data_IF_125956350426
#
_entry.id   IF_125956350426
#
_cell.length_a   1.000
_cell.length_b   1.000
_cell.length_c   1.000
_cell.angle_alpha   90.00
_cell.angle_beta   90.00
_cell.angle_gamma   90.00
#
_symmetry.space_group_name_H-M   'P 1'
#
loop_
_entity.id
_entity.type
_entity.pdbx_description
1 polymer ?
#
# COMPACT_ATOMS: atom_id res chain seq x y z
N UNK A 1 -11.18 -0.15 4.70
CA UNK A 1 -11.35 -0.25 6.10
C UNK A 1 -13.16 -0.29 5.82
N UNK A 2 -13.68 0.37 5.43
CA UNK A 2 -15.01 0.60 5.47
C UNK A 2 -15.60 -0.50 4.93
N UNK A 3 -15.47 -1.05 4.08
CA UNK A 3 -16.36 -2.22 3.27
C UNK A 3 -16.06 -3.65 3.98
N UNK A 4 -15.26 -3.90 5.35
CA UNK A 4 -14.93 -4.68 6.00
C UNK A 4 -16.13 -5.77 6.17
N UNK A 5 -15.75 -7.37 6.93
CA UNK A 5 -16.52 -8.44 6.89
C UNK A 5 -18.15 -8.22 7.29
N UNK A 6 -18.76 -9.24 6.72
CA UNK A 6 -20.10 -9.38 6.86
C UNK A 6 -20.98 -10.29 8.15
N UNK A 7 -19.45 -10.59 8.95
CA UNK A 7 -19.60 -11.41 9.85
C UNK A 7 -19.88 -10.74 11.28
N UNK A 8 -19.32 -8.92 11.49
CA UNK A 8 -19.49 -8.14 12.48
C UNK A 8 -21.23 -8.01 13.16
N UNK A 9 -21.64 -8.69 13.78
CA UNK A 9 -22.80 -8.29 14.46
C UNK A 9 -22.54 -7.19 15.18
N UNK A 10 -23.27 -5.72 14.69
CA UNK A 10 -23.15 -5.01 14.75
C UNK A 10 -23.24 -3.29 13.78
N UNK A 11 -23.10 -3.99 12.35
CA UNK A 11 -23.22 -3.26 11.74
C UNK A 11 -24.83 -3.33 10.83
N UNK A 12 -25.44 -2.06 11.27
CA UNK A 12 -27.31 -2.15 10.57
C UNK A 12 -27.16 -2.72 9.17
N UNK A 13 -26.41 -4.05 8.77
CA UNK A 13 -27.02 -4.10 7.21
C UNK A 13 -26.29 -3.16 5.72
N UNK A 14 -26.24 -1.99 6.23
CA UNK A 14 -25.58 -1.02 5.40
C UNK A 14 -24.51 -0.99 4.47
N UNK A 15 -23.42 -1.62 5.03
CA UNK A 15 -22.71 -2.16 4.32
C UNK A 15 -22.78 -3.41 3.28
N UNK A 16 -23.63 -3.97 3.86
CA UNK A 16 -23.58 -5.32 2.74
C UNK A 16 -24.76 -4.98 1.71
N UNK A 17 -25.26 -4.00 1.88
CA UNK A 17 -26.02 -3.41 0.65
C UNK A 17 -25.35 -2.69 -0.15
N UNK A 18 -24.30 -1.81 0.36
CA UNK A 18 -23.72 -1.39 -0.48
C UNK A 18 -22.60 -1.99 -1.20
N UNK A 19 -22.31 -3.03 -0.49
CA UNK A 19 -21.43 -4.02 -1.58
C UNK A 19 -21.88 -4.82 -2.59
N UNK A 20 -23.40 -5.06 -2.29
CA UNK A 20 -24.84 -5.59 -3.28
C UNK A 20 -24.88 -4.97 -4.36
N UNK A 21 -24.73 -3.36 -4.05
CA UNK A 21 -25.38 -3.07 -4.92
C UNK A 21 -23.45 -2.19 -5.87
N UNK A 22 -22.52 -1.96 -5.51
CA UNK A 22 -21.18 -2.09 -6.26
C UNK A 22 -20.85 -3.48 -7.07
N UNK A 23 -21.40 -4.69 -6.90
CA UNK A 23 -21.51 -5.99 -7.07
C UNK A 23 -22.06 -5.99 -8.69
N UNK A 24 -23.26 -5.15 -8.23
CA UNK A 24 -24.38 -5.39 -9.10
C UNK A 24 -24.05 -4.60 -10.14
N UNK A 25 -23.63 -2.92 -10.09
CA UNK A 25 -22.63 -2.33 -10.96
C UNK A 25 -21.91 -2.42 -11.70
N UNK A 26 -20.61 -3.25 -11.45
CA UNK A 26 -19.62 -3.64 -11.66
C UNK A 26 -20.06 -5.00 -12.83
N UNK A 27 -21.37 -5.98 -12.86
CA UNK A 27 -21.55 -6.98 -13.47
C UNK A 27 -22.37 -6.32 -14.43
N UNK A 28 -22.75 -5.26 -14.49
CA UNK A 28 -23.74 -4.49 -15.78
C UNK A 28 -23.22 -4.73 -16.69
N UNK A 29 -23.70 -5.28 -17.87
CA UNK A 29 -22.72 -5.30 -19.23
C UNK A 29 -23.11 -3.88 -20.08
N UNK A 30 -23.62 -3.20 -19.63
CA UNK A 30 -24.34 -1.56 -20.11
C UNK A 30 -23.23 -0.78 -19.70
N UNK A 31 -21.97 -1.06 -18.76
CA UNK A 31 -21.25 -0.13 -18.58
C UNK A 31 -19.65 -0.60 -18.78
N UNK A 32 -19.79 -2.09 -19.50
CA UNK A 32 -18.32 -2.68 -20.23
C UNK A 32 -17.62 -1.91 -20.99
N UNK A 33 -16.17 -1.75 -20.90
CA UNK A 33 -15.73 -1.02 -21.45
C UNK A 33 -15.88 0.50 -21.59
N UNK A 34 -16.65 1.01 -20.35
CA UNK A 34 -16.89 2.73 -20.13
C UNK A 34 -16.36 2.82 -19.08
N UNK A 35 -16.62 2.03 -18.03
CA UNK A 35 -16.12 2.35 -16.64
C UNK A 35 -14.92 1.10 -16.17
N UNK A 36 -13.51 1.97 -15.72
CA UNK A 36 -12.81 0.99 -15.11
C UNK A 36 -12.96 1.16 -13.70
N UNK A 37 -13.05 -0.15 -12.82
CA UNK A 37 -13.51 -1.06 -11.55
C UNK A 37 -11.80 -0.65 -10.50
N UNK A 38 -11.69 0.14 -10.25
CA UNK A 38 -10.39 -0.09 -9.17
C UNK A 38 -10.56 -0.44 -7.66
N UNK A 39 -10.38 -1.08 -7.37
CA UNK A 39 -10.34 -1.67 -5.70
C UNK A 39 -8.90 -2.14 -4.84
N UNK A 40 -8.85 -0.91 -3.47
CA UNK A 40 -7.76 -0.83 -3.26
C UNK A 40 -8.05 -1.52 -1.82
N UNK A 41 -7.23 -2.65 -1.00
CA UNK A 41 -7.54 -3.14 -0.12
C UNK A 41 -5.98 -3.49 0.49
N UNK A 42 -5.93 -3.93 2.15
CA UNK A 42 -4.74 -4.34 2.54
C UNK A 42 -5.63 -5.57 3.07
N UNK A 43 -6.88 -6.13 2.99
CA UNK A 43 -7.57 -7.39 3.49
C UNK A 43 -7.98 -7.85 2.34
N UNK A 44 -7.56 -8.00 0.96
CA UNK A 44 -8.19 -8.82 -0.13
C UNK A 44 -8.77 -10.22 0.29
N UNK A 45 -8.82 -10.72 0.98
CA UNK A 45 -9.28 -12.00 2.11
C UNK A 45 -10.78 -11.51 2.38
N UNK A 46 -10.91 -10.54 2.85
CA UNK A 46 -11.96 -10.54 3.34
C UNK A 46 -13.05 -9.53 2.48
N UNK A 47 -12.65 -9.27 0.94
CA UNK A 47 -13.83 -9.08 0.17
C UNK A 47 -14.87 -10.08 -0.22
N UNK A 48 -16.22 -9.88 -0.47
CA UNK A 48 -16.57 -10.54 -0.46
C UNK A 48 -16.56 -11.61 -2.05
N UNK A 49 -17.11 -12.54 -2.12
CA UNK A 49 -16.47 -13.60 -3.39
C UNK A 49 -17.14 -13.08 -4.68
N UNK A 50 -18.27 -12.47 -4.07
CA UNK A 50 -19.26 -11.62 -5.26
C UNK A 50 -18.19 -10.65 -6.06
N UNK A 51 -17.57 -9.62 -5.38
CA UNK A 51 -16.55 -8.62 -6.09
C UNK A 51 -15.65 -9.47 -6.91
N UNK A 52 -14.81 -10.84 -6.49
CA UNK A 52 -13.98 -10.92 -6.85
C UNK A 52 -13.71 -12.19 -8.03
N UNK A 53 -15.72 -12.01 -8.67
CA UNK A 53 -16.13 -13.16 -9.51
C UNK A 53 -15.38 -12.58 -11.13
N UNK A 54 -15.12 -13.17 -11.65
CA UNK A 54 -15.03 -13.46 -13.68
C UNK A 54 -16.14 -12.28 -14.08
N UNK A 55 -15.47 -11.46 -14.55
CA UNK A 55 -16.49 -9.96 -15.07
C UNK A 55 -16.71 -8.97 -14.10
N UNK A 56 -16.02 -8.60 -13.05
CA UNK A 56 -15.87 -7.88 -11.43
C UNK A 56 -14.41 -7.60 -11.68
N UNK A 57 -14.78 -7.35 -10.24
CA UNK A 57 -13.12 -7.49 -10.05
C UNK A 57 -11.63 -8.65 -10.13
N UNK A 58 -11.72 -8.90 -11.60
CA UNK A 58 -11.03 -10.48 -11.98
C UNK A 58 -9.54 -10.59 -11.95
N UNK A 59 -9.40 -9.02 -12.26
CA UNK A 59 -7.40 -9.21 -11.87
C UNK A 59 -7.16 -8.55 -10.69
N UNK A 60 -6.34 -9.84 -9.97
CA UNK A 60 -5.68 -9.08 -8.99
C UNK A 60 -4.27 -9.00 -8.39
N UNK A 61 -3.99 -7.83 -8.36
CA UNK A 61 -2.88 -7.41 -8.28
C UNK A 61 -2.04 -6.93 -6.70
N UNK A 62 -1.38 -8.25 -6.66
CA UNK A 62 -0.52 -8.03 -5.23
C UNK A 62 0.51 -6.58 -5.15
N UNK A 63 0.83 -5.38 -4.35
CA UNK A 63 1.84 -4.74 -4.06
C UNK A 63 2.26 -5.32 -2.95
N UNK A 64 3.61 -5.48 -3.32
CA UNK A 64 4.91 -5.66 -2.45
C UNK A 64 5.18 -4.40 -1.80
N UNK A 65 6.29 -5.01 -0.74
CA UNK A 65 7.00 -3.68 0.26
C UNK A 65 7.96 -3.35 -0.69
N UNK A 66 8.89 -2.74 -1.24
CA UNK A 66 9.85 -2.44 -1.94
C UNK A 66 10.85 -3.54 -1.53
N UNK A 67 11.69 -3.88 -2.55
CA UNK A 67 12.60 -5.28 -2.15
C UNK A 67 13.91 -4.33 -2.79
N UNK A 68 14.36 -3.55 -2.75
CA UNK A 68 15.76 -2.94 -3.12
C UNK A 68 15.52 -1.47 -2.85
N UNK A 69 16.77 -1.56 -2.70
CA UNK A 69 17.24 0.43 -2.05
C UNK A 69 17.11 0.97 -3.07
N UNK A 70 16.76 0.58 -4.32
CA UNK A 70 16.55 2.17 -5.56
C UNK A 70 14.91 1.63 -5.26
N UNK A 71 14.49 0.90 -4.91
CA UNK A 71 13.06 0.97 -5.36
C UNK A 71 12.24 2.17 -4.23
N UNK A 72 13.44 1.84 -2.68
CA UNK A 72 13.06 2.71 -1.86
C UNK A 72 13.74 4.09 -1.88
N UNK A 73 14.62 4.16 -2.53
CA UNK A 73 14.73 5.72 -2.86
C UNK A 73 13.96 6.76 -3.84
N UNK A 74 13.35 5.43 -4.56
CA UNK A 74 12.50 6.32 -5.60
C UNK A 74 10.99 6.13 -4.74
N UNK A 75 10.76 5.39 -4.18
CA UNK A 75 9.87 5.81 -3.00
C UNK A 75 9.89 7.30 -2.31
N UNK A 76 11.11 7.32 -1.67
CA UNK A 76 11.06 9.04 -1.13
C UNK A 76 11.05 10.05 -2.04
N UNK A 77 11.45 9.84 -3.28
CA UNK A 77 11.33 10.92 -4.30
C UNK A 77 9.69 11.21 -4.52
N UNK A 78 9.23 10.06 -4.80
CA UNK A 78 7.56 10.00 -4.48
C UNK A 78 7.07 10.69 -3.60
N UNK A 79 7.11 10.23 -2.39
CA UNK A 79 7.02 11.10 -1.47
C UNK A 79 7.08 12.35 -1.36
N UNK A 80 7.90 12.72 -1.53
CA UNK A 80 8.24 13.76 -1.47
C UNK A 80 7.87 14.81 -2.24
N UNK A 81 7.47 14.36 -3.80
CA UNK A 81 6.90 15.30 -4.65
C UNK A 81 5.26 15.45 -4.09
N UNK A 82 4.53 13.93 -3.92
CA UNK A 82 3.61 14.36 -3.13
C UNK A 82 3.00 15.17 -2.39
N UNK A 83 3.74 15.65 -1.50
CA UNK A 83 4.39 16.44 -0.09
C UNK A 83 4.43 17.56 -0.82
N UNK A 84 4.64 18.31 -1.60
CA UNK A 84 5.74 19.44 -2.50
C UNK A 84 6.94 19.45 -1.24
N UNK A 85 7.62 18.32 -0.96
CA UNK A 85 8.96 18.46 -0.61
C UNK A 85 9.71 17.73 -1.09
N UNK A 86 10.87 18.94 -1.86
CA UNK A 86 12.43 18.18 -2.80
C UNK A 86 13.00 17.53 -1.39
N UNK A 87 13.08 16.24 -2.30
CA UNK A 87 14.13 15.22 -1.66
C UNK A 87 15.36 14.78 -2.32
N UNK A 88 16.49 14.90 -1.35
CA UNK A 88 17.64 14.85 -2.28
C UNK A 88 18.00 13.02 -1.58
N UNK A 89 17.89 11.75 -2.53
CA UNK A 89 18.32 10.56 -2.21
C UNK A 89 19.35 10.44 -2.18
N UNK A 90 20.49 11.31 -3.05
CA UNK A 90 21.48 10.68 -3.51
C UNK A 90 22.83 10.49 -2.75
N UNK A 91 22.76 10.66 -1.57
CA UNK A 91 23.62 10.12 -0.07
C UNK A 91 23.06 9.55 0.76
N UNK A 92 21.89 9.23 0.68
CA UNK A 92 20.98 8.46 1.86
C UNK A 92 21.50 6.88 2.11
N UNK A 93 22.48 6.68 2.80
CA UNK A 93 22.37 5.67 3.50
C UNK A 93 21.34 4.44 3.97
N UNK A 94 20.99 3.27 2.84
CA UNK A 94 20.03 2.86 3.94
C UNK A 94 20.53 1.09 4.45
N UNK A 95 19.82 1.11 5.37
CA UNK A 95 20.68 -0.33 5.96
C UNK A 95 19.33 -1.47 5.72
N UNK A 96 19.74 -2.51 6.41
CA UNK A 96 18.80 -3.96 6.52
C UNK A 96 17.57 -3.57 7.25
N UNK A 97 17.62 -2.22 8.37
CA UNK A 97 16.36 -2.37 8.96
C UNK A 97 15.44 -1.33 8.18
N UNK A 98 15.92 -0.66 6.89
CA UNK A 98 14.90 0.01 6.08
C UNK A 98 14.19 -0.66 5.18
N UNK A 99 14.35 -2.10 4.70
CA UNK A 99 14.13 -2.94 3.87
C UNK A 99 12.95 -3.66 3.55
N UNK A 100 12.10 -3.18 4.77
CA UNK A 100 10.56 -3.49 4.98
C UNK A 100 9.61 -1.93 5.08
N UNK A 101 10.16 -0.58 4.40
CA UNK A 101 9.06 0.11 4.80
C UNK A 101 7.72 0.36 3.96
N UNK A 102 6.62 0.73 4.11
CA UNK A 102 5.89 0.58 3.74
C UNK A 102 5.65 2.29 2.54
N UNK A 103 5.29 2.37 1.73
CA UNK A 103 4.90 3.61 1.33
C UNK A 103 4.51 4.90 2.07
N UNK A 104 3.64 4.67 3.50
CA UNK A 104 3.22 5.20 4.52
C UNK A 104 4.40 5.53 5.20
N UNK A 105 4.92 4.42 5.86
CA UNK A 105 6.05 4.93 6.44
C UNK A 105 7.23 5.57 5.87
N UNK A 106 7.05 5.90 4.50
CA UNK A 106 8.42 6.70 4.04
C UNK A 106 7.57 7.96 3.70
N UNK A 107 6.39 7.92 3.79
CA UNK A 107 5.73 9.49 3.76
C UNK A 107 5.78 9.77 5.07
N UNK A 108 5.63 9.61 6.49
CA UNK A 108 6.17 9.59 7.60
C UNK A 108 7.56 10.25 7.79
N UNK A 109 8.34 9.47 7.58
CA UNK A 109 9.76 9.67 7.80
C UNK A 109 9.77 11.02 6.93
N UNK A 110 9.47 11.27 5.69
CA UNK A 110 9.81 12.61 5.07
C UNK A 110 9.46 13.65 5.63
N UNK A 111 7.92 13.48 6.30
CA UNK A 111 7.25 14.46 6.87
C UNK A 111 7.91 14.73 8.42
N UNK A 112 8.87 14.02 8.65
CA UNK A 112 9.07 14.28 10.25
C UNK A 112 10.51 14.93 9.97
N UNK A 113 11.09 14.56 8.15
CA UNK A 113 12.49 15.54 7.99
C UNK A 113 12.33 16.54 7.97
N UNK A 114 10.72 16.76 7.18
CA UNK A 114 10.38 18.08 7.02
C UNK A 114 9.78 18.98 8.23
N UNK A 115 9.40 18.23 9.01
CA UNK A 115 9.39 19.14 10.43
C UNK A 115 10.75 19.48 11.99
N UNK A 116 11.31 18.81 11.55
CA UNK A 116 12.83 18.96 11.75
C UNK A 116 13.76 20.02 11.48
N UNK A 117 13.40 20.12 10.01
CA UNK A 117 14.05 21.19 9.14
C UNK A 117 13.36 22.41 9.88
N UNK A 118 12.02 23.01 9.75
CA UNK A 118 10.89 23.80 9.97
C UNK A 118 11.80 24.42 11.40
N UNK A 119 11.93 22.96 12.57
CA UNK A 119 12.08 23.39 14.02
C UNK A 119 13.54 24.07 14.16
N UNK A 120 14.08 23.80 12.98
CA UNK A 120 15.52 24.01 13.34
C UNK A 120 15.76 25.79 12.32
N UNK A 121 14.71 26.24 11.79
CA UNK A 121 14.48 27.65 11.02
C UNK A 121 15.07 27.25 9.51
N UNK A 122 14.74 26.06 9.08
CA UNK A 122 14.93 26.19 7.84
C UNK A 122 13.42 25.24 6.96
N UNK A 123 13.52 26.32 5.68
CA UNK A 123 12.17 26.19 4.64
C UNK A 123 12.65 24.65 4.04
N UNK A 124 14.01 23.75 3.44
CA UNK A 124 13.92 23.24 2.56
C UNK A 124 15.09 21.70 4.02
N UNK A 125 14.53 20.76 3.72
CA UNK A 125 15.18 19.86 4.01
C UNK A 125 16.31 19.49 3.37
N UNK A 126 17.44 18.65 4.16
CA UNK A 126 19.08 18.47 4.27
C UNK A 126 19.12 16.85 4.18
N UNK A 127 19.93 15.51 3.76
CA UNK A 127 19.79 15.13 3.87
C UNK A 127 19.74 14.04 5.12
N UNK A 128 20.85 15.06 6.21
CA UNK A 128 20.53 14.50 7.47
C UNK A 128 19.46 14.98 8.76
N UNK A 129 18.16 15.32 7.97
CA UNK A 129 17.40 15.62 8.37
C UNK A 129 16.21 13.57 8.31
N UNK A 130 16.37 13.72 7.16
CA UNK A 130 15.93 12.52 6.99
C UNK A 130 16.44 11.35 7.37
N UNK A 131 17.91 11.27 7.41
CA UNK A 131 18.50 10.54 7.54
C UNK A 131 18.72 10.21 9.76
N UNK A 132 17.99 11.35 9.97
CA UNK A 132 17.72 11.33 11.51
C UNK A 132 16.19 10.76 11.67
N UNK A 133 15.20 11.13 10.77
CA UNK A 133 14.26 11.32 10.85
C UNK A 133 13.73 9.08 11.04
N UNK A 134 14.61 8.71 9.37
CA UNK A 134 14.76 7.61 9.32
C UNK A 134 15.34 6.94 10.63
N UNK A 135 16.56 7.07 10.91
CA UNK A 135 17.07 6.25 12.36
C UNK A 135 15.97 6.20 13.54
N UNK A 136 15.42 7.39 13.13
CA UNK A 136 14.24 7.09 14.80
C UNK A 136 12.90 6.36 14.71
N UNK A 137 12.65 6.00 13.30
CA UNK A 137 11.39 6.07 13.08
C UNK A 137 11.39 4.25 13.21
N UNK A 138 10.24 4.04 13.76
CA UNK A 138 9.74 2.35 14.49
C UNK A 138 8.42 2.08 13.49
N UNK A 139 8.70 1.59 12.39
CA UNK A 139 7.70 1.05 11.28
C UNK A 139 6.37 0.39 12.11
N UNK A 140 5.33 1.18 11.65
CA UNK A 140 3.92 0.64 12.27
C UNK A 140 3.38 -0.71 12.31
N UNK A 141 3.92 -1.56 11.31
CA UNK A 141 3.37 -2.77 10.70
C UNK A 141 4.54 -3.62 11.24
N UNK A 142 4.76 -4.59 11.75
CA UNK A 142 5.75 -5.83 12.50
C UNK A 142 5.43 -6.99 12.14
N UNK A 143 5.99 -8.04 12.20
CA UNK A 143 5.40 -9.08 12.58
C UNK A 143 4.67 -9.99 11.29
N UNK A 144 3.99 -10.92 12.42
CA UNK A 144 3.06 -11.87 12.02
C UNK A 144 1.95 -10.96 10.74
N UNK A 145 1.21 -10.23 11.50
CA UNK A 145 -0.29 -9.38 10.57
C UNK A 145 0.31 -9.17 9.32
N UNK A 146 1.61 -8.32 9.22
CA UNK A 146 2.38 -8.13 7.48
C UNK A 146 2.47 -9.42 7.14
N UNK A 147 3.40 -10.53 7.35
CA UNK A 147 3.11 -11.57 7.14
C UNK A 147 2.00 -12.27 6.10
N UNK A 148 0.95 -12.38 7.08
CA UNK A 148 -0.04 -12.68 6.98
C UNK A 148 -0.82 -11.74 5.60
N UNK A 149 -1.04 -10.50 5.73
CA UNK A 149 -1.22 -9.54 4.54
C UNK A 149 -0.97 -9.85 3.36
N UNK A 150 0.44 -9.81 3.51
CA UNK A 150 1.28 -10.48 1.80
C UNK A 150 0.85 -11.74 1.64
N UNK A 151 0.57 -12.78 2.23
CA UNK A 151 0.39 -14.24 2.22
C UNK A 151 -1.42 -13.95 1.50
N UNK A 152 -1.57 -13.62 2.06
CA UNK A 152 -3.49 -13.08 1.58
C UNK A 152 -2.84 -12.30 0.32
N UNK A 153 -2.12 -11.32 -0.11
CA UNK A 153 -2.35 -11.01 -1.21
C UNK A 153 -1.75 -12.16 -2.57
N UNK A 154 -0.55 -12.63 -1.98
CA UNK A 154 -0.27 -13.94 -3.21
C UNK A 154 -1.29 -14.92 -3.35
N UNK A 155 -2.10 -14.71 -2.38
CA UNK A 155 -3.36 -16.22 -2.58
C UNK A 155 -4.36 -15.92 -3.24
N UNK A 156 -4.64 -14.49 -3.43
CA UNK A 156 -5.63 -14.10 -3.98
C UNK A 156 -4.62 -13.50 -5.20
N UNK A 157 -4.12 -13.66 -5.49
CA UNK A 157 -2.97 -12.89 -7.12
C UNK A 157 -3.43 -13.82 -7.69
N UNK A 158 -4.28 -13.55 -9.08
CA UNK A 158 -4.52 -14.06 -10.17
C UNK A 158 -3.63 -14.41 -11.39
N UNK A 159 -2.64 -13.97 -11.53
CA UNK A 159 -1.30 -14.26 -12.55
C UNK A 159 0.08 -14.13 -12.24
N UNK A 160 0.64 -15.53 -12.63
CA UNK A 160 2.21 -15.65 -12.09
C UNK A 160 2.85 -13.86 -12.28
N UNK A 161 2.87 -13.48 -13.37
CA UNK A 161 3.50 -11.91 -13.87
C UNK A 161 2.94 -11.22 -12.91
N UNK A 162 2.51 -11.16 -11.88
CA UNK A 162 1.84 -9.68 -11.08
C UNK A 162 2.98 -10.16 -9.79
N UNK A 163 3.52 -11.77 -9.81
CA UNK A 163 3.98 -11.84 -8.47
C UNK A 163 5.73 -11.63 -8.44
N UNK A 164 6.64 -11.04 -7.56
CA UNK A 164 7.74 -10.95 -7.45
C UNK A 164 8.23 -12.08 -7.42
N UNK A 165 10.01 -12.38 -7.32
CA UNK A 165 10.74 -13.50 -8.02
C UNK A 165 10.65 -14.35 -7.13
N UNK A 166 10.76 -13.99 -5.46
CA UNK A 166 10.89 -14.75 -4.29
C UNK A 166 9.26 -15.48 -3.99
N UNK A 167 8.63 -15.11 -4.69
CA UNK A 167 7.06 -15.58 -4.83
C UNK A 167 6.38 -16.47 -5.82
N UNK A 168 7.42 -16.20 -6.95
CA UNK A 168 7.38 -17.27 -8.40
C UNK A 168 8.08 -18.83 -7.69
N UNK A 169 9.33 -18.49 -7.18
CA UNK A 169 9.93 -19.63 -6.62
C UNK A 169 9.34 -20.54 -5.26
N UNK A 170 8.58 -19.91 -4.84
CA UNK A 170 7.90 -20.71 -3.56
C UNK A 170 6.97 -21.20 -4.47
N UNK A 171 5.99 -20.82 -5.29
CA UNK A 171 4.64 -21.34 -5.58
C UNK A 171 5.12 -22.48 -6.89
#
# INVERSE_FOLDING_TARGET
AALGDRNQSGDSGTSGRIFSMIAQQMGDTRYRGKIMWMLLTCRPDLLPIDLKRQGRAEVHIPLFYPDSSEEILAMFEVMGRKNGIPVQTENLELDERHSELSGADIESVVLTARRKALVAGRTEIESTDIETALNEFIPSAQGLEKDMQEVAAVLECTQMDFLNDEWKEQL
#
